data_IF_899532129118
#
_entry.id   IF_899532129118
#
_cell.length_a   1.000
_cell.length_b   1.000
_cell.length_c   1.000
_cell.angle_alpha   90.00
_cell.angle_beta   90.00
_cell.angle_gamma   90.00
#
_symmetry.space_group_name_H-M   'P 1'
#
loop_
_entity.id
_entity.type
_entity.pdbx_description
1 polymer ?
#
# COMPACT_ATOMS: atom_id res chain seq x y z
N UNK A 1 -13.82 2.66 9.78
CA UNK A 1 -13.09 3.69 8.55
C UNK A 1 -12.27 2.78 8.24
N UNK A 2 -11.23 2.65 6.98
CA UNK A 2 -10.29 1.75 6.19
C UNK A 2 -9.32 2.29 5.84
N UNK A 3 -8.19 1.88 6.07
CA UNK A 3 -6.94 2.44 5.82
C UNK A 3 -6.24 2.05 4.80
N UNK A 4 -5.31 2.55 3.88
CA UNK A 4 -4.35 1.57 3.25
C UNK A 4 -2.75 1.45 4.12
N UNK A 5 -2.41 -0.19 4.04
CA UNK A 5 -1.00 -0.38 4.57
C UNK A 5 -0.46 -0.93 3.56
N UNK A 6 0.76 -0.43 3.11
CA UNK A 6 1.54 -0.81 2.01
C UNK A 6 3.05 -1.58 3.06
N UNK A 7 3.23 -2.16 2.59
CA UNK A 7 4.42 -3.24 2.77
C UNK A 7 5.26 -3.13 1.25
N UNK A 8 6.66 -2.63 1.47
CA UNK A 8 7.66 -2.76 0.93
C UNK A 8 8.76 -3.41 1.46
N UNK A 9 9.28 -4.71 0.85
CA UNK A 9 9.97 -5.62 0.70
C UNK A 9 10.62 -5.71 0.15
N UNK A 10 12.60 -5.53 0.22
CA UNK A 10 13.55 -5.59 -1.09
C UNK A 10 13.79 -7.08 -1.02
N UNK A 11 13.75 -7.29 -1.85
CA UNK A 11 13.89 -8.85 -2.34
C UNK A 11 15.26 -9.38 -2.18
N UNK A 12 16.40 -8.41 -2.67
CA UNK A 12 17.95 -8.24 -2.55
C UNK A 12 18.28 -8.38 -0.88
N UNK A 13 18.23 -7.22 -0.07
CA UNK A 13 18.44 -7.10 1.50
C UNK A 13 17.66 -7.91 2.09
N UNK A 14 16.51 -7.89 1.74
CA UNK A 14 15.32 -8.81 2.76
C UNK A 14 14.59 -7.62 3.88
N UNK A 15 15.34 -6.35 3.70
CA UNK A 15 14.73 -5.23 4.13
C UNK A 15 13.28 -4.96 3.63
N UNK A 16 12.40 -4.74 4.90
CA UNK A 16 10.87 -4.46 4.80
C UNK A 16 10.44 -2.93 5.51
N UNK A 17 9.70 -2.29 4.72
CA UNK A 17 9.72 -0.61 5.10
C UNK A 17 7.94 -1.53 5.07
N UNK A 18 7.53 -0.47 5.74
CA UNK A 18 5.63 -0.56 6.36
C UNK A 18 5.19 0.91 6.53
N UNK A 19 4.48 1.53 5.47
CA UNK A 19 3.78 2.73 5.20
C UNK A 19 2.36 2.62 5.64
N UNK A 20 1.73 3.47 6.21
CA UNK A 20 0.10 3.57 6.30
C UNK A 20 -0.14 4.95 5.37
N UNK A 21 -1.09 4.67 4.76
CA UNK A 21 -1.85 5.96 4.08
C UNK A 21 -2.19 6.84 5.12
N UNK A 22 -2.55 8.17 5.64
CA UNK A 22 -2.75 8.90 6.14
C UNK A 22 -4.38 8.95 5.85
N UNK A 23 -5.10 9.05 4.44
CA UNK A 23 -6.00 9.06 3.98
C UNK A 23 -7.04 8.16 4.84
N UNK A 24 -8.45 8.18 5.29
CA UNK A 24 -8.71 7.42 5.66
C UNK A 24 -10.33 7.38 4.65
N UNK A 25 -10.83 6.20 4.20
CA UNK A 25 -12.18 5.70 3.60
C UNK A 25 -13.47 4.70 4.51
N UNK A 26 -14.15 6.03 3.96
CA UNK A 26 -15.55 5.42 4.58
C UNK A 26 -15.81 3.98 4.01
N UNK A 27 -15.58 3.37 3.07
CA UNK A 27 -15.62 2.14 2.48
C UNK A 27 -14.56 1.26 1.91
N UNK A 28 -14.83 0.06 2.31
CA UNK A 28 -13.27 -0.88 1.71
C UNK A 28 -13.59 -0.76 -0.17
N UNK A 29 -14.23 -0.25 -0.58
CA UNK A 29 -14.95 -0.47 -2.03
C UNK A 29 -13.74 0.24 -2.59
N UNK A 30 -13.76 1.74 -1.62
CA UNK A 30 -13.28 3.28 -2.32
C UNK A 30 -11.68 2.85 -1.57
N UNK A 31 -11.18 2.20 -0.28
CA UNK A 31 -9.86 2.11 -0.42
C UNK A 31 -9.48 1.23 -1.30
N UNK A 32 -10.17 0.08 -1.85
CA UNK A 32 -9.52 -1.32 -2.68
C UNK A 32 -9.27 -0.33 -4.01
N UNK A 33 -10.21 0.65 -4.85
CA UNK A 33 -9.79 1.46 -5.79
C UNK A 33 -8.63 2.30 -5.67
N UNK A 34 -8.33 3.08 -4.40
CA UNK A 34 -7.07 3.60 -4.30
C UNK A 34 -5.91 2.95 -4.24
N UNK A 35 -6.32 1.49 -3.20
CA UNK A 35 -4.81 0.71 -3.30
C UNK A 35 -4.38 0.19 -5.11
N UNK A 36 -5.53 0.08 -5.52
CA UNK A 36 -4.94 -0.25 -7.34
C UNK A 36 -4.65 0.37 -7.71
N UNK A 37 -4.57 1.79 -7.69
CA UNK A 37 -4.23 2.94 -8.39
C UNK A 37 -2.76 3.23 -7.89
N UNK A 38 -2.36 3.01 -6.60
CA UNK A 38 -1.40 3.37 -6.16
C UNK A 38 -0.37 2.07 -6.31
N UNK A 39 -0.46 0.91 -6.55
CA UNK A 39 0.16 -0.16 -7.19
C UNK A 39 0.82 -0.10 -8.54
N UNK A 40 -0.38 0.92 -9.18
CA UNK A 40 -0.53 0.86 -10.67
C UNK A 40 0.73 2.00 -10.86
N UNK A 41 0.46 2.93 -9.89
CA UNK A 41 1.59 4.18 -9.85
C UNK A 41 3.28 3.61 -9.30
N UNK A 42 2.70 3.04 -8.32
CA UNK A 42 3.93 2.07 -7.55
C UNK A 42 5.28 1.53 -9.17
N UNK A 43 4.19 0.39 -10.09
CA UNK A 43 4.83 0.12 -10.81
C UNK A 43 5.10 0.60 -12.40
N UNK A 44 4.49 1.51 -12.65
CA UNK A 44 4.30 2.55 -14.12
C UNK A 44 5.72 3.68 -13.56
N UNK A 45 6.37 3.95 -12.48
CA UNK A 45 7.27 4.94 -12.39
C UNK A 45 8.33 3.87 -11.47
N UNK A 46 8.38 2.74 -12.04
CA UNK A 46 9.71 2.20 -10.47
C UNK A 46 11.02 2.13 -11.31
N UNK A 47 11.35 3.06 -10.82
CA UNK A 47 12.79 2.97 -10.67
C UNK A 47 13.60 2.17 -9.45
N UNK A 48 12.37 1.31 -8.77
CA UNK A 48 12.97 0.65 -7.55
C UNK A 48 11.94 -0.86 -7.63
N UNK A 49 11.30 -1.04 -9.07
CA UNK A 49 10.37 -1.92 -9.21
C UNK A 49 11.45 -3.41 -8.71
N UNK A 50 12.21 -3.29 -9.79
CA UNK A 50 13.20 -4.99 -10.13
C UNK A 50 13.52 -5.22 -8.70
N UNK A 51 13.58 -4.56 -7.81
CA UNK A 51 14.50 -4.73 -6.21
C UNK A 51 13.55 -5.18 -5.16
N UNK A 52 11.96 -4.55 -5.53
CA UNK A 52 11.69 -4.48 -4.50
C UNK A 52 9.88 -4.88 -4.97
N UNK A 53 9.48 -6.26 -3.93
CA UNK A 53 7.95 -6.15 -3.82
C UNK A 53 7.60 -5.44 -2.73
N UNK A 54 6.40 -4.60 -3.72
CA UNK A 54 5.19 -4.45 -2.60
C UNK A 54 4.19 -5.13 -2.32
N UNK A 55 3.13 -4.64 -1.50
CA UNK A 55 1.60 -5.11 -1.11
C UNK A 55 0.86 -4.16 -0.78
N UNK A 56 -0.18 -4.15 -0.79
CA UNK A 56 -0.46 -3.23 -0.27
C UNK A 56 -2.13 -3.59 0.33
N UNK A 57 -2.38 -3.64 1.20
CA UNK A 57 -3.64 -3.62 2.52
C UNK A 57 -4.75 -2.87 2.71
N UNK A 58 -5.84 -3.40 2.42
CA UNK A 58 -7.12 -2.74 2.73
C UNK A 58 -7.24 -3.14 4.26
N UNK A 59 -7.29 -2.48 5.79
CA UNK A 59 -7.71 -2.88 6.57
C UNK A 59 -8.58 -1.56 7.32
N UNK A 60 -9.64 -2.68 8.32
CA UNK A 60 -10.60 -1.48 8.80
C UNK A 60 -10.10 -1.10 9.98
N UNK A 61 -10.08 -0.02 10.46
CA UNK A 61 -9.79 0.70 11.42
C UNK A 61 -11.20 1.54 12.41
N UNK A 62 -11.09 1.57 13.54
CA UNK A 62 -11.85 1.44 14.60
C UNK A 62 -11.68 2.80 15.02
N UNK A 63 -12.42 4.31 14.95
CA UNK A 63 -12.26 5.11 16.19
C UNK A 63 -12.53 4.98 17.40
N UNK A 64 -11.70 4.86 18.58
CA UNK A 64 -11.99 5.03 19.06
C UNK A 64 -12.27 5.91 19.79
#
# INVERSE_FOLDING_TARGET
>A
MYKLFITCRNVITGEIKKYQSTQEYKSSAKAVKAACKMADVITCNGKYADDNEYTVTVGKVKHG
#
